data_IF_232795232989
#
_entry.id   IF_232795232989
#
_cell.length_a   1.000
_cell.length_b   1.000
_cell.length_c   1.000
_cell.angle_alpha   90.00
_cell.angle_beta   90.00
_cell.angle_gamma   90.00
#
_symmetry.space_group_name_H-M   'P 1'
#
loop_
_entity.id
_entity.type
_entity.pdbx_description
1 polymer ?
#
# COMPACT_ATOMS: atom_id res chain seq x y z
N UNK A 1 4.12 13.45 17.02
CA UNK A 1 5.62 13.46 16.59
C UNK A 1 5.28 13.83 15.25
N UNK A 2 6.05 14.62 14.53
CA UNK A 2 5.90 15.27 13.29
C UNK A 2 6.83 14.05 12.50
N UNK A 3 5.65 13.62 11.67
CA UNK A 3 7.07 12.49 10.40
C UNK A 3 7.26 13.16 9.36
N UNK A 4 8.38 13.04 9.12
CA UNK A 4 9.05 13.77 7.98
C UNK A 4 8.24 13.03 6.92
N UNK A 5 7.28 12.81 6.10
CA UNK A 5 6.63 12.13 4.84
C UNK A 5 7.10 12.46 3.75
N UNK A 6 8.11 11.69 2.77
CA UNK A 6 8.08 11.45 1.52
C UNK A 6 6.96 10.79 1.12
N UNK A 7 5.95 11.76 0.11
CA UNK A 7 5.10 10.95 -0.62
C UNK A 7 5.37 10.11 -1.81
N UNK A 8 5.27 8.65 -1.66
CA UNK A 8 5.49 8.47 -3.06
C UNK A 8 4.35 8.39 -4.13
N UNK A 9 4.50 8.93 -5.51
CA UNK A 9 3.35 8.63 -6.31
C UNK A 9 4.05 7.54 -7.69
N UNK A 10 2.84 6.61 -7.79
CA UNK A 10 3.54 5.59 -9.34
C UNK A 10 2.78 6.07 -10.39
N UNK A 11 3.64 6.76 -10.98
CA UNK A 11 2.99 7.47 -12.53
C UNK A 11 2.96 6.37 -13.49
N UNK A 12 1.90 6.51 -14.41
CA UNK A 12 1.47 5.76 -15.48
C UNK A 12 2.90 5.63 -16.26
N UNK A 13 3.39 4.59 -16.83
CA UNK A 13 4.62 4.26 -17.31
C UNK A 13 5.05 2.61 -16.95
N UNK A 14 5.68 2.42 -18.63
CA UNK A 14 6.01 0.67 -18.20
C UNK A 14 7.29 0.86 -17.52
N UNK A 15 7.02 0.39 -16.61
CA UNK A 15 8.08 0.71 -15.31
C UNK A 15 7.86 1.14 -13.86
N UNK A 16 7.22 0.26 -12.98
CA UNK A 16 7.02 0.96 -11.81
C UNK A 16 8.27 1.93 -11.11
N UNK A 17 7.63 3.23 -11.06
CA UNK A 17 8.60 4.12 -11.18
C UNK A 17 7.79 5.24 -9.95
N UNK A 18 8.45 5.14 -9.11
CA UNK A 18 8.66 6.04 -7.39
C UNK A 18 9.01 7.76 -7.99
N UNK A 19 7.87 8.44 -8.43
CA UNK A 19 8.58 10.00 -7.91
C UNK A 19 7.80 10.52 -6.36
N UNK A 20 9.17 10.61 -5.54
CA UNK A 20 9.11 11.25 -4.54
C UNK A 20 8.71 12.27 -4.36
N UNK A 21 8.03 13.02 -3.67
CA UNK A 21 6.89 14.50 -3.22
C UNK A 21 7.74 14.87 -2.09
N UNK A 22 8.28 15.55 -2.32
CA UNK A 22 9.33 16.53 -0.84
C UNK A 22 7.63 17.37 0.10
N UNK A 23 8.15 17.27 1.10
CA UNK A 23 7.70 18.00 1.77
C UNK A 23 7.87 19.32 1.83
N UNK A 24 6.98 20.49 2.23
CA UNK A 24 6.84 21.68 2.16
C UNK A 24 8.26 22.31 2.57
N UNK A 25 10.10 22.56 1.79
CA UNK A 25 10.61 23.30 2.38
C UNK A 25 11.52 21.79 2.00
N UNK A 26 11.67 20.69 1.64
CA UNK A 26 12.59 20.04 1.70
C UNK A 26 12.64 20.01 0.05
N UNK A 27 14.20 19.99 0.01
CA UNK A 27 14.59 19.70 -1.73
C UNK A 27 15.24 18.38 -1.97
N UNK A 28 14.41 17.63 -2.20
CA UNK A 28 14.83 16.02 -2.79
C UNK A 28 14.90 16.17 -4.07
N UNK A 29 16.37 15.94 -4.22
CA UNK A 29 16.70 15.80 -6.20
C UNK A 29 15.86 14.99 -7.04
N UNK A 30 14.74 15.11 -8.28
CA UNK A 30 13.87 14.67 -8.33
C UNK A 30 14.39 13.06 -9.26
N UNK A 31 14.80 12.36 -8.42
CA UNK A 31 14.94 10.54 -9.03
C UNK A 31 13.71 10.01 -9.06
N UNK A 32 14.57 9.37 -10.17
CA UNK A 32 13.39 7.91 -9.94
C UNK A 32 13.88 6.69 -9.45
N UNK A 33 12.70 6.17 -8.39
CA UNK A 33 13.24 5.18 -7.54
C UNK A 33 12.88 3.90 -8.46
N UNK A 34 13.67 3.31 -8.27
CA UNK A 34 13.14 2.25 -8.80
C UNK A 34 12.06 1.31 -7.84
N UNK A 35 11.49 0.76 -8.37
CA UNK A 35 10.16 -0.02 -7.59
C UNK A 35 10.47 -1.37 -7.23
N UNK A 36 10.72 -2.25 -6.36
CA UNK A 36 10.87 -3.58 -6.35
C UNK A 36 9.75 -4.38 -5.26
N UNK A 37 9.48 -5.45 -5.55
CA UNK A 37 8.93 -6.60 -4.98
C UNK A 37 8.94 -6.20 -3.20
N UNK A 38 9.94 -5.47 -3.01
CA UNK A 38 10.43 -5.45 -1.56
C UNK A 38 10.35 -4.05 -0.87
N UNK A 39 9.86 -3.55 -1.97
CA UNK A 39 9.46 -2.13 -1.62
C UNK A 39 8.73 -1.86 -0.37
N UNK A 40 8.40 -0.74 0.13
CA UNK A 40 6.94 -0.67 0.72
C UNK A 40 6.02 -0.31 -0.07
N UNK A 41 4.92 -0.98 0.21
CA UNK A 41 3.94 -0.55 -0.47
C UNK A 41 2.72 0.57 0.28
N UNK A 42 2.68 0.07 1.47
CA UNK A 42 1.48 0.13 2.13
C UNK A 42 1.52 0.07 3.82
N UNK A 43 1.12 1.42 4.30
CA UNK A 43 1.55 1.62 5.55
C UNK A 43 -0.26 1.39 6.67
N UNK A 44 -0.21 0.86 7.23
CA UNK A 44 -1.51 0.11 8.40
C UNK A 44 -1.14 0.82 9.56
N UNK A 45 -2.40 1.58 10.16
CA UNK A 45 -2.13 2.23 11.68
C UNK A 45 -3.35 1.20 12.15
N UNK A 46 -2.84 0.32 13.36
CA UNK A 46 -3.52 -0.42 14.11
C UNK A 46 -3.66 0.34 15.59
N UNK A 47 -4.57 0.10 16.04
CA UNK A 47 -5.01 0.97 17.71
C UNK A 47 -4.18 0.58 18.55
N UNK A 48 -3.71 -0.16 18.54
CA UNK A 48 -2.56 -0.27 19.93
C UNK A 48 -3.21 -0.98 21.56
N UNK A 49 -3.14 -1.67 21.96
CA UNK A 49 -3.17 -2.11 23.31
C UNK A 49 -2.45 -0.84 24.06
N UNK A 50 -1.35 -0.13 23.95
CA UNK A 50 -0.33 0.63 24.70
C UNK A 50 -0.73 1.93 24.26
N UNK A 51 -1.36 2.26 23.73
CA UNK A 51 -2.14 3.61 23.22
C UNK A 51 -1.14 4.79 22.67
N UNK A 52 -0.63 4.32 22.04
CA UNK A 52 -0.15 4.86 20.53
C UNK A 52 -0.61 4.33 19.25
N UNK A 53 -1.12 4.28 18.36
CA UNK A 53 -1.45 3.51 17.03
C UNK A 53 0.44 2.99 16.50
N UNK A 54 0.00 1.63 16.47
CA UNK A 54 1.37 1.47 15.84
C UNK A 54 1.25 1.28 13.89
N UNK A 55 1.91 2.03 13.09
CA UNK A 55 2.43 1.98 11.57
C UNK A 55 2.87 0.10 11.29
N UNK A 56 2.38 -0.45 11.23
CA UNK A 56 1.91 -1.78 10.14
C UNK A 56 2.80 -1.56 8.36
N UNK A 57 3.97 -1.48 8.28
CA UNK A 57 4.47 -1.49 6.84
C UNK A 57 4.38 -2.80 6.23
N UNK A 58 3.93 -2.76 5.05
CA UNK A 58 3.38 -3.73 3.77
C UNK A 58 4.38 -3.55 2.63
N UNK A 59 4.96 -4.72 2.16
CA UNK A 59 5.54 -4.55 1.05
C UNK A 59 4.83 -5.17 -0.16
N UNK A 60 5.19 -4.53 -1.45
CA UNK A 60 4.37 -5.09 -2.57
C UNK A 60 4.24 -6.87 -2.66
N UNK A 61 5.31 -7.53 -2.53
CA UNK A 61 5.61 -8.85 -1.67
C UNK A 61 4.72 -9.31 -0.88
N UNK A 62 4.37 -8.25 0.36
CA UNK A 62 3.48 -9.38 1.07
C UNK A 62 1.83 -8.85 1.15
N UNK A 63 2.02 -7.98 0.15
CA UNK A 63 0.59 -8.19 0.05
C UNK A 63 0.19 -8.82 -1.02
N UNK A 64 1.01 -8.88 -2.59
CA UNK A 64 0.71 -10.16 -3.40
C UNK A 64 0.13 -11.52 -3.03
N UNK A 65 1.44 -11.58 -1.62
CA UNK A 65 1.62 -13.29 -0.77
C UNK A 65 -0.20 -13.67 -0.21
N UNK A 66 -1.06 -12.28 0.05
CA UNK A 66 -1.76 -11.82 0.87
C UNK A 66 -3.44 -12.03 -0.37
N UNK A 67 -3.03 -11.58 -1.39
CA UNK A 67 -4.27 -11.52 -2.28
C UNK A 67 -3.74 -13.39 -2.94
N UNK A 68 -2.74 -13.73 -3.36
CA UNK A 68 -3.23 -15.11 -3.87
C UNK A 68 -3.38 -16.20 -2.97
N UNK A 69 -3.52 -15.83 -1.24
CA UNK A 69 -4.18 -16.50 -0.62
C UNK A 69 -5.78 -16.79 -0.71
N UNK A 70 -6.23 -15.19 -1.03
CA UNK A 70 -7.68 -15.09 -1.02
C UNK A 70 -8.23 -15.57 -2.13
N UNK A 71 -7.39 -15.19 -3.75
CA UNK A 71 -8.16 -16.06 -4.65
C UNK A 71 -7.72 -17.51 -4.50
N UNK A 72 -6.95 -18.27 -3.98
CA UNK A 72 -7.30 -19.65 -3.86
C UNK A 72 -8.03 -20.13 -2.54
N UNK A 73 -8.46 -19.34 -1.59
CA UNK A 73 -9.48 -20.07 -0.75
C UNK A 73 -10.80 -19.43 -1.44
N UNK A 74 -11.12 -18.43 -2.14
CA UNK A 74 -12.42 -18.00 -2.44
C UNK A 74 -12.26 -18.46 -3.59
N UNK A 75 -11.48 -18.97 -5.01
CA UNK A 75 -11.35 -19.26 -6.02
C UNK A 75 -12.20 -18.20 -6.97
N UNK A 76 -11.67 -16.55 -7.24
CA UNK A 76 -12.25 -16.18 -7.98
C UNK A 76 -11.74 -16.12 -9.01
N UNK A 77 -11.83 -15.03 -10.09
CA UNK A 77 -12.11 -15.48 -11.39
C UNK A 77 -12.17 -13.68 -11.97
N UNK A 78 -11.97 -13.77 -13.05
CA UNK A 78 -12.24 -12.26 -13.78
C UNK A 78 -13.16 -12.09 -14.11
N UNK A 79 -14.80 -12.75 -13.88
CA UNK A 79 -15.68 -13.00 -13.82
C UNK A 79 -16.83 -12.21 -12.92
N UNK A 80 -15.92 -12.64 -11.64
CA UNK A 80 -16.31 -11.92 -10.60
C UNK A 80 -16.25 -11.04 -10.49
N UNK A 81 -17.90 -10.17 -9.47
CA UNK A 81 -17.98 -8.68 -9.53
C UNK A 81 -17.76 -8.56 -7.61
N UNK A 82 -16.83 -7.84 -7.28
CA UNK A 82 -17.21 -8.03 -5.36
C UNK A 82 -17.50 -6.40 -5.25
N UNK A 83 -18.77 -6.14 -4.03
CA UNK A 83 -18.78 -4.79 -3.99
C UNK A 83 -18.09 -4.39 -2.54
N UNK A 84 -17.36 -3.23 -3.03
CA UNK A 84 -16.54 -2.44 -1.89
C UNK A 84 -17.33 -1.51 -1.20
N UNK A 85 -17.63 -2.26 0.02
CA UNK A 85 -18.78 -2.08 1.48
C UNK A 85 -17.96 -1.45 2.71
N UNK A 86 -17.05 -2.09 2.66
CA UNK A 86 -15.86 -1.67 3.87
C UNK A 86 -14.99 -0.49 3.73
N UNK A 87 -14.85 -0.11 4.66
CA UNK A 87 -13.65 1.68 4.97
C UNK A 87 -11.88 1.28 4.18
N UNK A 88 -11.71 1.74 3.47
CA UNK A 88 -10.70 1.78 3.14
C UNK A 88 -9.40 1.74 4.01
N UNK A 89 -9.96 2.28 4.77
CA UNK A 89 -8.86 2.18 6.34
C UNK A 89 -8.43 0.98 7.59
N UNK A 90 -9.43 0.18 7.05
CA UNK A 90 -9.17 -0.97 7.80
C UNK A 90 -8.83 -2.43 6.75
N UNK A 91 -8.06 -2.94 7.06
CA UNK A 91 -6.98 -3.86 6.12
C UNK A 91 -7.85 -4.68 5.40
N UNK A 92 -9.12 -4.85 6.18
CA UNK A 92 -10.25 -6.12 5.19
C UNK A 92 -10.87 -5.13 4.31
N UNK A 93 -10.43 -4.16 4.30
CA UNK A 93 -11.62 -3.43 3.17
C UNK A 93 -10.77 -3.00 1.90
N UNK A 94 -9.10 -2.85 2.33
CA UNK A 94 -8.43 -2.88 1.28
C UNK A 94 -7.80 -4.20 0.68
N UNK A 95 -7.98 -5.39 1.27
CA UNK A 95 -7.69 -6.55 1.09
C UNK A 95 -8.72 -7.53 0.16
N UNK A 96 -9.80 -7.40 0.43
CA UNK A 96 -10.97 -8.33 0.44
C UNK A 96 -11.28 -7.62 -1.41
N UNK A 97 -11.25 -6.62 -1.66
CA UNK A 97 -11.57 -5.60 -2.90
C UNK A 97 -10.84 -5.07 -3.76
N UNK A 98 -9.97 -4.92 -2.93
CA UNK A 98 -8.72 -4.07 -4.18
C UNK A 98 -8.03 -5.53 -4.89
N UNK A 99 -8.35 -5.55 -6.20
CA UNK A 99 -7.42 -6.78 -7.03
C UNK A 99 -7.38 -6.20 -8.23
#
# INVERSE_FOLDING_TARGET
>A
ARLNRAFATIGPGEGSSCRLIPEEGTTIAAGQVAVTISSPALILYTSGTTGKPKGVVHTFQSLTAQYHSLVDAWQWSSKDHTLHVLPLHHIHGVQNILN
#
